data_IF_320521567995
#
_entry.id   IF_320521567995
#
_cell.length_a   1.000
_cell.length_b   1.000
_cell.length_c   1.000
_cell.angle_alpha   90.00
_cell.angle_beta   90.00
_cell.angle_gamma   90.00
#
_symmetry.space_group_name_H-M   'P 1'
#
loop_
_entity.id
_entity.type
_entity.pdbx_description
1 polymer ?
#
# COMPACT_ATOMS: atom_id res chain seq x y z
N UNK A 1 14.66 -8.23 -3.81
CA UNK A 1 13.41 -8.39 -2.31
C UNK A 1 13.19 -7.40 -1.71
N UNK A 2 11.65 -6.61 -1.49
CA UNK A 2 11.58 -6.05 -0.38
C UNK A 2 11.20 -6.66 0.76
N UNK A 3 11.18 -6.05 1.80
CA UNK A 3 10.55 -6.37 2.98
C UNK A 3 9.43 -5.25 3.17
N UNK A 4 8.01 -5.97 3.56
CA UNK A 4 7.04 -4.85 3.78
C UNK A 4 6.51 -4.75 5.21
N UNK A 5 6.90 -3.24 5.65
CA UNK A 5 6.22 -2.88 7.01
C UNK A 5 4.97 -2.14 6.89
N UNK A 6 4.05 -2.08 7.74
CA UNK A 6 3.10 -1.51 7.97
C UNK A 6 3.00 -0.75 8.92
N UNK A 7 2.32 1.01 9.15
CA UNK A 7 2.44 1.83 9.97
C UNK A 7 1.08 1.44 10.59
N UNK A 8 1.54 1.51 11.97
CA UNK A 8 0.07 1.34 12.61
C UNK A 8 -1.34 1.60 12.52
N UNK A 9 -1.58 2.76 11.49
CA UNK A 9 -2.90 3.26 10.94
C UNK A 9 -2.87 2.43 9.48
N UNK A 10 -1.77 1.84 9.26
CA UNK A 10 -2.33 0.93 7.62
C UNK A 10 -2.65 -0.23 8.62
N UNK A 11 -2.15 -1.03 9.35
CA UNK A 11 -1.88 -2.22 10.25
C UNK A 11 -3.48 -2.57 10.67
N UNK A 12 -4.04 -1.61 11.51
CA UNK A 12 -5.40 -1.34 11.87
C UNK A 12 -6.68 -1.09 10.91
N UNK A 13 -6.29 -0.41 9.94
CA UNK A 13 -7.30 -0.43 8.63
C UNK A 13 -7.04 -1.77 7.89
N UNK A 14 -6.13 -2.83 7.63
CA UNK A 14 -6.17 -4.25 7.10
C UNK A 14 -6.70 -4.98 8.28
N UNK A 15 -6.82 -4.51 9.44
CA UNK A 15 -7.73 -5.37 10.47
C UNK A 15 -8.99 -4.99 10.47
N UNK A 16 -9.49 -4.41 9.68
CA UNK A 16 -10.75 -4.14 9.87
C UNK A 16 -11.62 -4.61 8.35
N UNK A 17 -10.70 -5.04 7.57
CA UNK A 17 -11.14 -4.98 6.47
C UNK A 17 -11.57 -6.46 6.63
N UNK A 18 -12.97 -6.90 5.96
CA UNK A 18 -13.20 -8.67 5.68
C UNK A 18 -12.39 -9.60 5.47
N UNK A 19 -11.97 -10.74 5.91
CA UNK A 19 -10.95 -11.91 5.42
C UNK A 19 -10.50 -12.04 4.05
N UNK A 20 -11.36 -11.96 3.23
CA UNK A 20 -11.43 -12.52 1.66
C UNK A 20 -10.45 -10.81 1.20
N UNK A 21 -11.20 -9.79 1.57
CA UNK A 21 -10.48 -8.60 0.72
C UNK A 21 -8.89 -8.31 1.70
N UNK A 22 -9.12 -8.91 3.27
CA UNK A 22 -7.35 -8.60 3.90
C UNK A 22 -6.41 -9.54 3.37
N UNK A 23 -6.90 -10.50 2.61
CA UNK A 23 -6.01 -11.85 2.09
C UNK A 23 -5.73 -11.24 0.96
N UNK A 24 -6.42 -10.28 0.08
CA UNK A 24 -6.23 -9.96 -0.83
C UNK A 24 -5.06 -9.25 -1.69
N UNK A 25 -5.33 -8.54 -0.04
CA UNK A 25 -4.71 -7.08 -0.10
C UNK A 25 -2.81 -7.44 0.44
N UNK A 26 -3.05 -8.52 1.07
CA UNK A 26 -1.55 -9.09 2.00
C UNK A 26 -1.04 -9.91 0.48
N UNK A 27 -1.89 -10.61 -0.23
CA UNK A 27 -1.10 -11.20 -1.49
C UNK A 27 -0.72 -10.19 -2.30
N UNK A 28 -1.28 -9.37 -2.73
CA UNK A 28 -1.09 -7.84 -3.45
C UNK A 28 0.47 -7.52 -3.23
N UNK A 29 0.21 -7.42 -1.56
CA UNK A 29 1.81 -6.56 -0.73
C UNK A 29 2.81 -7.54 -1.11
N UNK A 30 2.86 -8.57 -0.97
CA UNK A 30 3.97 -9.65 -1.29
C UNK A 30 4.18 -9.77 -2.36
N UNK A 31 3.49 -9.87 -3.50
CA UNK A 31 3.91 -9.67 -5.08
C UNK A 31 4.78 -8.57 -5.28
N UNK A 32 4.44 -7.27 -4.90
CA UNK A 32 4.89 -6.08 -4.87
C UNK A 32 6.22 -6.01 -4.50
N UNK A 33 6.31 -6.92 -3.22
CA UNK A 33 7.83 -7.21 -2.75
C UNK A 33 8.84 -7.78 -4.06
N UNK A 34 8.32 -8.66 -4.74
CA UNK A 34 8.88 -9.72 -4.98
C UNK A 34 9.18 -8.61 -6.70
N UNK A 35 8.00 -8.23 -6.97
CA UNK A 35 8.40 -7.42 -8.22
C UNK A 35 8.10 -5.82 -8.51
N UNK A 36 8.83 -5.30 -7.08
CA UNK A 36 8.51 -3.87 -7.35
C UNK A 36 9.17 -3.14 -8.89
N UNK A 37 10.88 -3.51 -8.94
CA UNK A 37 11.79 -3.00 -9.75
C UNK A 37 10.82 -3.18 -10.70
N UNK A 38 10.04 -4.20 -11.68
CA UNK A 38 9.46 -4.45 -12.80
C UNK A 38 8.16 -4.21 -13.20
N UNK A 39 7.89 -3.43 -11.79
CA UNK A 39 6.25 -2.60 -11.34
C UNK A 39 6.36 -1.37 -11.82
N UNK A 40 5.22 -0.78 -13.15
CA UNK A 40 4.84 0.59 -13.16
C UNK A 40 4.34 1.27 -11.94
N UNK A 41 5.08 2.10 -11.23
CA UNK A 41 4.60 2.65 -10.02
C UNK A 41 3.57 4.01 -10.53
N UNK A 42 2.18 4.00 -9.93
CA UNK A 42 1.64 4.67 -9.92
C UNK A 42 2.02 6.26 -8.66
N UNK A 43 2.63 7.13 -8.82
CA UNK A 43 2.81 8.24 -7.86
C UNK A 43 2.06 9.14 -7.64
N UNK A 44 2.01 9.27 -6.24
CA UNK A 44 0.54 10.61 -5.48
C UNK A 44 1.13 11.93 -5.65
N UNK A 45 0.47 12.81 -6.07
CA UNK A 45 0.91 14.32 -6.18
C UNK A 45 0.34 15.29 -4.79
N UNK A 46 0.74 16.43 -5.01
CA UNK A 46 0.82 16.98 -3.80
C UNK A 46 0.93 16.88 -2.70
N UNK A 47 -0.12 17.03 -1.63
CA UNK A 47 0.36 16.51 0.07
C UNK A 47 1.12 15.10 0.14
N UNK A 48 0.44 14.06 -0.60
CA UNK A 48 1.01 12.82 -0.89
C UNK A 48 2.14 12.56 -1.87
N UNK A 49 2.94 13.30 -2.25
CA UNK A 49 4.27 13.35 -2.76
C UNK A 49 5.41 12.55 -2.13
N UNK A 50 6.06 12.03 -3.12
CA UNK A 50 6.74 11.22 -2.09
C UNK A 50 6.36 9.46 -2.17
N UNK A 51 5.02 9.52 -2.17
CA UNK A 51 4.20 7.94 -1.89
C UNK A 51 3.88 7.67 -3.72
N UNK A 52 2.89 6.17 -3.12
CA UNK A 52 2.48 5.79 -4.49
C UNK A 52 1.18 4.58 -3.76
N UNK A 53 0.42 4.82 -4.99
CA UNK A 53 -0.53 4.03 -4.93
C UNK A 53 -0.69 2.64 -5.59
N UNK A 54 -1.28 1.69 -5.04
CA UNK A 54 -1.68 0.29 -5.32
C UNK A 54 -2.56 -0.36 -5.48
N UNK A 55 -3.55 -0.56 -6.69
CA UNK A 55 -4.58 -1.17 -6.56
C UNK A 55 -5.19 -2.40 -6.59
N UNK A 56 -5.94 -2.94 -5.73
CA UNK A 56 -6.69 -4.20 -5.40
C UNK A 56 -7.73 -4.06 -5.19
N UNK A 57 -8.67 -4.18 -6.37
CA UNK A 57 -10.15 -4.39 -6.47
C UNK A 57 -10.76 -2.80 -5.85
N UNK A 58 -11.17 -2.62 -5.05
CA UNK A 58 -11.93 -0.92 -5.19
C UNK A 58 -10.99 -0.76 -3.76
N UNK A 59 -9.96 -1.71 -3.39
CA UNK A 59 -9.12 -0.91 -2.32
C UNK A 59 -7.82 -0.19 -2.87
N UNK A 60 -7.20 0.46 -2.23
CA UNK A 60 -5.91 1.53 -2.60
C UNK A 60 -5.09 0.90 -1.46
N UNK A 61 -3.69 0.63 -1.82
CA UNK A 61 -2.44 0.83 -0.63
C UNK A 61 -1.75 1.92 -1.05
N UNK A 62 -1.70 2.59 0.01
CA UNK A 62 -0.92 4.04 -0.43
C UNK A 62 0.73 3.43 0.52
N UNK A 63 2.03 3.73 -0.26
CA UNK A 63 2.98 2.81 0.36
C UNK A 63 4.28 4.20 0.35
N UNK A 64 5.22 3.99 0.35
CA UNK A 64 6.70 4.76 0.25
C UNK A 64 7.45 3.70 -0.04
N UNK A 65 8.63 3.81 -0.61
CA UNK A 65 9.82 2.70 -0.62
C UNK A 65 11.23 3.38 -0.35
N UNK A 66 11.40 2.96 0.46
CA UNK A 66 12.76 3.03 0.82
C UNK A 66 13.81 2.15 0.22
N UNK A 67 14.44 2.76 -0.49
CA UNK A 67 14.90 1.67 -2.16
C UNK A 67 16.03 1.39 -1.45
N UNK A 68 17.20 2.12 -0.44
CA UNK A 68 18.38 1.97 -0.01
C UNK A 68 18.68 0.60 0.95
N UNK A 69 17.49 0.97 2.30
CA UNK A 69 17.24 -0.81 2.69
C UNK A 69 16.16 -1.53 2.55
N UNK A 70 15.73 -1.54 1.07
CA UNK A 70 14.81 -2.63 0.62
C UNK A 70 13.78 -2.83 1.40
N UNK A 71 13.10 -1.62 1.52
CA UNK A 71 11.95 -1.71 2.48
C UNK A 71 10.36 -0.56 1.68
N UNK A 72 9.45 -1.56 1.82
CA UNK A 72 7.93 -0.81 0.96
C UNK A 72 7.15 -0.62 2.67
N UNK A 73 7.53 0.95 3.24
CA UNK A 73 5.89 0.77 3.87
C UNK A 73 4.73 1.34 3.36
N UNK A 74 3.94 0.70 4.02
CA UNK A 74 2.13 0.98 4.05
C UNK A 74 1.88 1.76 4.90
N UNK A 75 1.61 3.18 4.65
CA UNK A 75 1.05 4.54 5.06
C UNK A 75 -0.50 3.65 5.18
N UNK A 76 -1.54 3.57 4.47
CA UNK A 76 -2.48 3.42 4.54
C UNK A 76 -3.53 2.29 3.59
N UNK A 77 -4.11 1.98 3.85
CA UNK A 77 -5.23 0.97 3.46
C UNK A 77 -6.78 1.47 3.45
N UNK A 78 -7.52 1.25 2.14
CA UNK A 78 -8.62 2.18 2.23
C UNK A 78 -9.53 1.39 1.38
N UNK A 79 -11.02 1.77 1.09
CA UNK A 79 -11.89 1.63 -0.09
C UNK A 79 -11.45 2.69 -0.98
N UNK A 80 -11.39 3.30 -2.27
CA UNK A 80 -10.90 4.14 -3.28
C UNK A 80 -12.16 5.01 -3.08
N UNK A 81 -12.48 4.82 -2.35
CA UNK A 81 -13.81 6.30 -2.65
C UNK A 81 -13.54 6.85 -1.09
N UNK A 82 -12.90 6.53 0.07
CA UNK A 82 -12.44 6.97 1.10
C UNK A 82 -10.80 7.60 1.45
N UNK A 83 -10.06 6.39 0.74
CA UNK A 83 -8.63 6.50 1.18
C UNK A 83 -8.05 7.94 0.99
N UNK A 84 -8.72 8.95 0.32
CA UNK A 84 -8.46 10.12 -0.18
C UNK A 84 -9.25 11.28 0.57
N UNK A 85 -10.30 10.83 1.43
CA UNK A 85 -10.70 12.08 2.07
C UNK A 85 -10.39 12.04 3.52
N UNK A 86 -9.48 11.14 4.40
CA UNK A 86 -9.00 11.39 5.12
C UNK A 86 -7.50 12.19 5.67
N UNK A 87 -7.54 12.98 4.66
CA UNK A 87 -6.27 13.95 4.51
C UNK A 87 -7.17 15.23 4.80
#
# INVERSE_FOLDING_TARGET
MYSVRLLKTASKELEKLDRTTAKRVIDRLEWLSLNLDSTKLFPLKGELSGLFKLREGSHRVIFEILKSEKIIIVHAIGHRREIYKRR
#
